data_IF_575923251277
#
_entry.id   IF_575923251277
#
_cell.length_a   1.000
_cell.length_b   1.000
_cell.length_c   1.000
_cell.angle_alpha   90.00
_cell.angle_beta   90.00
_cell.angle_gamma   90.00
#
_symmetry.space_group_name_H-M   'P 1'
#
loop_
_entity.id
_entity.type
_entity.pdbx_description
1 polymer ?
#
# COMPACT_ATOMS: atom_id res chain seq x y z
N UNK A 1 -3.24 -16.07 16.27
CA UNK A 1 -2.84 -14.85 15.27
C UNK A 1 -3.47 -13.83 15.90
N UNK A 2 -2.53 -12.75 16.32
CA UNK A 2 -2.76 -11.42 16.32
C UNK A 2 -3.30 -9.89 15.41
N UNK A 3 -4.49 -9.64 15.26
CA UNK A 3 -4.68 -8.55 13.67
C UNK A 3 -3.32 -7.52 14.25
N UNK A 4 -2.76 -7.39 13.00
CA UNK A 4 -2.15 -6.17 12.64
C UNK A 4 -2.89 -4.52 13.51
N UNK A 5 -2.45 -3.94 13.60
CA UNK A 5 -3.00 -2.72 14.17
C UNK A 5 -1.91 -1.77 13.77
N UNK A 6 -2.26 -0.53 13.25
CA UNK A 6 -1.74 0.33 12.86
C UNK A 6 -2.85 1.68 13.00
N UNK A 7 -2.55 2.70 14.11
CA UNK A 7 -3.20 3.98 14.60
C UNK A 7 -3.22 4.88 13.18
N UNK A 8 -1.98 4.89 12.79
CA UNK A 8 -1.67 5.86 11.61
C UNK A 8 -2.66 5.23 10.39
N UNK A 9 -3.39 3.96 10.13
CA UNK A 9 -3.64 3.26 8.77
C UNK A 9 -5.15 2.98 9.02
N UNK A 10 -6.14 4.16 9.67
CA UNK A 10 -7.19 4.22 9.53
C UNK A 10 -8.08 3.54 7.97
N UNK A 11 -8.66 2.37 8.37
CA UNK A 11 -9.45 1.24 7.25
C UNK A 11 -8.67 0.88 6.50
N UNK A 12 -7.77 0.14 6.61
CA UNK A 12 -6.84 -0.71 5.85
C UNK A 12 -6.89 -1.38 4.71
N UNK A 13 -6.77 -1.31 4.00
CA UNK A 13 -7.36 -2.55 3.00
C UNK A 13 -5.97 -3.24 2.38
N UNK A 14 -5.99 -4.42 2.25
CA UNK A 14 -4.72 -5.36 2.24
C UNK A 14 -5.22 -5.54 0.22
N UNK A 15 -4.20 -5.85 -0.47
CA UNK A 15 -4.05 -7.48 -1.23
C UNK A 15 -2.58 -7.26 -1.96
N UNK A 16 -1.68 -7.09 -1.95
CA UNK A 16 -0.83 -8.13 -2.16
C UNK A 16 0.58 -7.83 -1.61
N UNK A 17 1.07 -9.35 -1.35
CA UNK A 17 2.11 -10.26 -1.27
C UNK A 17 3.02 -10.30 -2.29
N UNK A 18 4.06 -9.27 -1.70
CA UNK A 18 5.34 -9.29 -2.68
C UNK A 18 6.09 -10.72 -2.81
N UNK A 19 7.20 -10.72 -3.56
CA UNK A 19 7.65 -12.37 -3.44
C UNK A 19 8.58 -12.47 -2.58
N UNK A 20 8.77 -11.68 -2.21
CA UNK A 20 9.54 -11.59 -0.72
C UNK A 20 8.99 -12.03 0.72
N UNK A 21 7.31 -12.32 0.89
CA UNK A 21 6.46 -12.45 1.41
C UNK A 21 5.96 -11.20 2.32
N UNK A 22 6.01 -9.89 1.83
CA UNK A 22 5.71 -8.66 2.66
C UNK A 22 4.39 -8.53 2.03
N UNK A 23 3.67 -8.02 2.93
CA UNK A 23 2.19 -7.35 2.84
C UNK A 23 2.56 -5.50 1.91
N UNK A 24 1.85 -5.49 1.16
CA UNK A 24 1.57 -4.16 0.60
C UNK A 24 0.17 -3.90 1.47
N UNK A 25 -0.05 -2.53 1.99
CA UNK A 25 -1.13 -2.06 2.84
C UNK A 25 -1.51 -0.65 2.09
N UNK A 26 -3.03 -0.55 1.98
CA UNK A 26 -3.19 0.41 1.99
C UNK A 26 -4.24 1.51 2.97
N UNK A 27 -3.60 2.33 3.51
CA UNK A 27 -4.49 3.13 4.22
C UNK A 27 -5.73 4.14 3.59
N UNK A 28 -6.90 3.44 3.62
CA UNK A 28 -7.89 4.49 2.60
C UNK A 28 -8.07 5.54 2.74
N UNK A 29 -7.99 5.89 4.19
CA UNK A 29 -8.53 7.46 4.49
C UNK A 29 -7.40 8.27 4.67
N UNK A 30 -6.15 7.72 4.89
CA UNK A 30 -4.55 8.34 5.31
C UNK A 30 -3.74 8.75 4.15
N UNK A 31 -4.66 8.05 2.84
CA UNK A 31 -3.84 8.01 1.43
C UNK A 31 -2.53 7.44 1.54
N UNK A 32 -2.02 6.35 1.91
CA UNK A 32 -0.74 6.20 2.46
C UNK A 32 -0.33 4.51 1.93
N UNK A 33 0.39 4.23 1.33
CA UNK A 33 0.91 2.75 1.18
C UNK A 33 1.80 2.84 1.64
N UNK A 34 1.78 1.69 2.17
CA UNK A 34 2.60 1.05 3.85
C UNK A 34 3.44 -0.25 3.67
N UNK A 35 4.89 -0.91 3.51
CA UNK A 35 4.68 -2.40 3.35
C UNK A 35 5.09 -2.84 4.76
N UNK A 36 4.35 -3.78 4.87
CA UNK A 36 4.31 -4.69 6.21
C UNK A 36 4.93 -6.22 6.15
N UNK A 37 5.61 -6.69 7.41
CA UNK A 37 6.57 -8.20 6.70
C UNK A 37 5.68 -8.81 7.35
N UNK A 38 5.45 -10.11 7.32
CA UNK A 38 4.58 -11.29 7.89
C UNK A 38 4.15 -11.56 9.07
N UNK A 39 4.74 -10.61 10.45
CA UNK A 39 3.91 -10.69 12.00
C UNK A 39 3.56 -9.31 12.06
N UNK A 40 3.43 -8.56 10.79
CA UNK A 40 2.39 -7.28 11.06
C UNK A 40 3.00 -6.63 11.35
N UNK A 41 4.58 -6.08 11.13
CA UNK A 41 5.40 -5.26 11.55
C UNK A 41 5.68 -3.98 10.23
N UNK A 42 5.52 -2.89 10.79
CA UNK A 42 5.36 -1.79 9.76
C UNK A 42 6.95 -1.90 9.17
N UNK A 43 7.30 -1.86 7.77
CA UNK A 43 8.45 -1.65 7.15
C UNK A 43 8.80 -0.26 6.75
N UNK A 44 8.60 0.20 5.74
CA UNK A 44 8.28 1.29 5.58
C UNK A 44 6.96 1.98 4.80
N UNK A 45 6.97 3.28 4.59
CA UNK A 45 5.60 4.01 3.89
C UNK A 45 6.75 4.82 2.49
N UNK A 46 5.58 3.98 1.83
CA UNK A 46 6.13 3.83 0.18
C UNK A 46 5.45 5.18 -0.25
N UNK A 47 4.33 5.76 0.00
CA UNK A 47 3.78 6.74 -0.28
C UNK A 47 2.56 7.04 0.35
N UNK A 48 2.38 8.69 0.21
CA UNK A 48 1.50 9.30 0.68
C UNK A 48 0.51 10.56 0.46
N UNK A 49 -0.40 10.95 0.58
CA UNK A 49 -0.99 11.92 0.24
C UNK A 49 -0.31 13.12 -0.67
N UNK A 50 0.95 13.29 -0.06
CA UNK A 50 2.08 14.27 -0.76
C UNK A 50 1.84 13.75 -2.63
N UNK A 51 2.02 12.41 -2.38
CA UNK A 51 2.36 11.88 -4.00
C UNK A 51 1.25 11.63 -4.80
N UNK A 52 -0.09 13.01 -4.39
CA UNK A 52 -1.33 12.73 -5.24
C UNK A 52 -2.32 11.17 -4.85
N UNK A 53 -1.62 10.09 -3.93
CA UNK A 53 -2.63 9.21 -3.46
C UNK A 53 -3.22 9.23 -2.50
N UNK A 54 -4.89 9.56 -3.60
CA UNK A 54 -6.32 9.45 -2.74
C UNK A 54 -6.87 8.52 -2.55
N UNK A 55 -7.37 7.92 -1.37
CA UNK A 55 -8.46 7.12 -1.04
C UNK A 55 -8.06 5.74 -2.17
N UNK A 56 -7.08 5.15 -1.59
CA UNK A 56 -6.60 3.72 -2.25
C UNK A 56 -6.84 2.91 -2.27
N UNK A 57 -7.66 1.78 -2.87
CA UNK A 57 -8.49 1.25 -3.25
C UNK A 57 -8.09 -0.39 -3.04
N UNK A 58 -6.74 -0.59 -3.89
CA UNK A 58 -6.44 -1.60 -4.58
C UNK A 58 -4.64 -1.36 -4.80
N UNK A 59 -3.82 -2.22 -4.85
CA UNK A 59 -2.68 -2.19 -4.65
C UNK A 59 -2.08 -3.38 -5.17
N UNK A 60 -0.87 -3.39 -6.76
CA UNK A 60 -0.62 -4.37 -7.29
C UNK A 60 0.59 -4.15 -7.44
N UNK A 61 1.60 -5.19 -7.47
CA UNK A 61 3.31 -5.12 -7.22
C UNK A 61 3.33 -5.67 -8.74
N UNK A 62 3.81 -5.49 -9.46
CA UNK A 62 4.75 -6.14 -10.78
C UNK A 62 5.98 -6.41 -10.86
N UNK A 63 6.22 -7.85 -10.41
CA UNK A 63 7.48 -8.65 -10.13
C UNK A 63 8.77 -8.21 -11.45
N UNK A 64 8.03 -8.94 -12.74
CA UNK A 64 8.75 -8.50 -13.66
C UNK A 64 9.05 -6.96 -13.88
N UNK A 65 8.73 -5.62 -13.41
CA UNK A 65 9.35 -4.29 -13.74
C UNK A 65 9.40 -3.68 -12.88
N UNK A 66 9.21 -4.20 -11.41
CA UNK A 66 9.25 -3.32 -10.05
C UNK A 66 8.23 -2.04 -10.11
N UNK A 67 6.94 -2.06 -10.32
CA UNK A 67 6.61 -0.70 -10.00
C UNK A 67 5.26 -1.24 -9.38
N UNK A 68 4.83 -0.68 -8.17
CA UNK A 68 3.98 -0.40 -7.36
C UNK A 68 2.69 0.42 -8.28
N UNK A 69 1.37 -0.07 -8.49
CA UNK A 69 0.25 0.08 -9.11
C UNK A 69 -0.56 0.25 -7.99
N UNK A 70 -1.43 1.71 -8.15
CA UNK A 70 -2.27 2.51 -6.93
C UNK A 70 -3.53 2.48 -7.57
N UNK A 71 -4.60 2.19 -7.61
CA UNK A 71 -6.23 2.11 -8.20
C UNK A 71 -6.66 2.85 -7.02
N UNK A 72 -7.13 3.77 -7.22
CA UNK A 72 -8.12 4.82 -6.47
C UNK A 72 -9.35 5.56 -6.90
N UNK A 73 -10.30 5.87 -5.65
CA UNK A 73 -11.59 6.09 -5.50
C UNK A 73 -11.88 7.50 -6.05
N UNK A 74 -11.05 8.78 -6.15
CA UNK A 74 -11.68 9.82 -6.36
C UNK A 74 -11.29 10.71 -7.23
N UNK A 75 -10.00 9.64 -7.76
CA UNK A 75 -9.57 10.75 -8.93
C UNK A 75 -8.80 9.83 -10.44
N UNK A 76 -9.92 8.41 -10.39
CA UNK A 76 -10.05 8.17 -11.51
C UNK A 76 -8.77 7.66 -12.54
N UNK A 77 -7.30 7.51 -11.63
CA UNK A 77 -6.49 7.64 -12.05
C UNK A 77 -5.48 6.31 -11.41
N UNK A 78 -4.90 5.49 -12.19
CA UNK A 78 -3.69 4.78 -11.30
C UNK A 78 -2.36 5.18 -11.56
N UNK A 79 -2.33 5.19 -9.92
CA UNK A 79 -0.71 6.10 -10.03
C UNK A 79 0.25 4.66 -10.24
N UNK A 80 1.41 5.01 -10.55
CA UNK A 80 2.63 4.34 -10.78
C UNK A 80 3.81 4.41 -10.10
N UNK A 81 4.42 3.63 -8.92
CA UNK A 81 5.37 4.39 -7.90
C UNK A 81 6.42 3.48 -8.22
N UNK A 82 7.37 3.28 -8.49
CA UNK A 82 9.08 2.71 -8.85
C UNK A 82 9.81 2.88 -7.09
N UNK A 83 9.79 1.48 -6.85
CA UNK A 83 10.41 1.67 -5.61
C UNK A 83 12.31 1.40 -6.36
N UNK A 84 13.33 2.82 -6.25
CA UNK A 84 14.68 2.52 -7.02
C UNK A 84 15.03 1.64 -5.88
#
# INVERSE_FOLDING_TARGET
MAPFEDPELPLPRVLHVTPAGQLLVSGWLSGTIIQVDSEGKRLATLTTKSNEVCKPLSVCYSRHTSPIFVGQEENDKILVFRVE
#
